data_IF_211535470620
#
_entry.id   IF_211535470620
#
_cell.length_a   1.000
_cell.length_b   1.000
_cell.length_c   1.000
_cell.angle_alpha   90.00
_cell.angle_beta   90.00
_cell.angle_gamma   90.00
#
_symmetry.space_group_name_H-M   'P 1'
#
loop_
_entity.id
_entity.type
_entity.pdbx_description
1 polymer ?
#
# COMPACT_ATOMS: atom_id res chain seq x y z
N UNK A 1 -16.23 16.79 -4.77
CA UNK A 1 -16.27 15.72 -4.68
C UNK A 1 -14.67 15.06 -5.53
N UNK A 2 -13.41 15.82 -4.98
CA UNK A 2 -12.44 15.40 -6.34
C UNK A 2 -10.95 14.23 -5.33
N UNK A 3 -11.39 14.54 -4.03
CA UNK A 3 -10.68 13.23 -3.31
C UNK A 3 -10.97 12.08 -3.52
N UNK A 4 -12.02 11.52 -4.05
CA UNK A 4 -12.31 10.25 -4.27
C UNK A 4 -12.10 9.14 -5.14
N UNK A 5 -11.55 10.90 -6.17
CA UNK A 5 -11.44 10.63 -7.67
C UNK A 5 -9.43 10.34 -8.00
N UNK A 6 -8.93 10.54 -6.75
CA UNK A 6 -7.29 10.71 -6.98
C UNK A 6 -6.88 9.88 -5.33
N UNK A 7 -7.87 9.07 -4.87
CA UNK A 7 -7.16 8.20 -3.75
C UNK A 7 -6.28 7.47 -4.50
N UNK A 8 -5.09 7.29 -3.98
CA UNK A 8 -4.23 6.05 -4.33
C UNK A 8 -4.75 4.66 -4.47
N UNK A 9 -4.64 3.63 -5.60
CA UNK A 9 -4.49 2.35 -5.14
C UNK A 9 -3.40 1.64 -5.13
N UNK A 10 -2.03 2.04 -5.88
CA UNK A 10 -1.12 1.58 -5.64
C UNK A 10 -0.11 2.54 -4.70
N UNK A 11 0.90 1.48 -3.97
CA UNK A 11 1.75 2.25 -3.30
C UNK A 11 2.77 3.15 -3.80
N UNK A 12 3.15 3.04 -5.25
CA UNK A 12 3.79 3.94 -6.00
C UNK A 12 3.35 5.24 -6.08
N UNK A 13 1.88 5.51 -5.86
CA UNK A 13 1.12 6.99 -6.16
C UNK A 13 0.85 7.65 -4.56
N UNK A 14 1.55 7.09 -3.25
CA UNK A 14 1.44 7.03 -2.03
C UNK A 14 2.69 8.29 -1.72
N UNK A 15 2.51 9.91 -2.03
CA UNK A 15 3.81 10.56 -1.87
C UNK A 15 4.72 10.93 -0.84
N UNK A 16 5.72 10.92 -0.04
CA UNK A 16 6.28 11.03 1.20
C UNK A 16 6.07 10.52 1.98
N UNK A 17 5.89 8.93 1.49
CA UNK A 17 6.00 7.68 2.81
C UNK A 17 7.03 6.96 2.00
N UNK A 18 8.45 7.10 1.29
CA UNK A 18 8.97 5.95 0.69
C UNK A 18 9.28 4.93 1.59
N UNK A 19 9.96 4.92 2.75
CA UNK A 19 10.42 4.29 3.48
C UNK A 19 9.86 3.27 3.80
N UNK A 20 8.60 3.64 4.71
CA UNK A 20 7.53 2.50 5.22
C UNK A 20 7.05 1.75 3.81
N UNK A 21 6.79 2.94 2.62
CA UNK A 21 6.09 1.60 1.87
C UNK A 21 7.54 0.22 1.25
N UNK A 22 8.51 0.44 0.71
CA UNK A 22 9.44 -0.40 0.67
C UNK A 22 9.38 -1.56 2.22
N UNK A 23 9.61 -1.08 3.23
CA UNK A 23 9.40 -1.66 4.35
C UNK A 23 8.40 -2.78 4.28
N UNK A 24 6.64 -2.49 3.98
CA UNK A 24 5.62 -3.04 4.11
C UNK A 24 5.73 -4.20 2.89
N UNK A 25 6.19 -3.73 1.72
CA UNK A 25 6.37 -4.22 0.29
C UNK A 25 7.71 -5.57 0.57
N UNK A 26 8.23 -5.30 1.14
CA UNK A 26 9.68 -6.16 1.47
C UNK A 26 8.92 -7.18 2.19
N UNK A 27 7.95 -6.86 3.79
CA UNK A 27 7.38 -8.13 4.50
C UNK A 27 6.16 -8.55 3.45
N UNK A 28 5.19 -8.08 2.49
CA UNK A 28 4.75 -8.65 1.92
C UNK A 28 5.55 -10.38 0.73
N UNK A 29 6.60 -9.39 0.53
CA UNK A 29 7.58 -10.22 -0.86
C UNK A 29 8.41 -11.95 0.27
N UNK A 30 8.52 -11.37 1.71
CA UNK A 30 9.52 -12.55 2.45
C UNK A 30 8.16 -13.23 3.33
N UNK A 31 6.78 -12.69 3.43
CA UNK A 31 5.92 -13.91 3.71
C UNK A 31 5.89 -13.33 5.23
N UNK A 32 7.03 -12.77 5.72
CA UNK A 32 6.68 -12.04 7.13
C UNK A 32 5.78 -11.03 7.53
N UNK A 33 4.44 -11.30 7.59
CA UNK A 33 3.23 -10.72 8.22
C UNK A 33 3.39 -10.55 9.41
N UNK A 34 2.84 -9.51 10.12
CA UNK A 34 2.68 -9.45 11.26
C UNK A 34 0.98 -9.29 11.87
N UNK A 35 0.93 -9.95 12.63
CA UNK A 35 -0.36 -10.73 13.50
C UNK A 35 -1.72 -9.16 13.30
N UNK A 36 -0.47 -7.38 13.78
CA UNK A 36 -1.37 -6.20 13.67
C UNK A 36 -0.19 -4.59 13.45
N UNK A 37 -1.02 -4.10 12.31
CA UNK A 37 0.10 -2.93 12.33
C UNK A 37 -0.91 -1.36 12.26
N UNK A 38 0.24 -0.70 12.94
CA UNK A 38 -0.22 0.57 13.95
C UNK A 38 0.59 1.61 12.68
N UNK A 39 -0.75 2.63 12.20
CA UNK A 39 -0.51 3.73 11.46
C UNK A 39 -0.57 4.82 12.24
N UNK A 40 0.71 5.36 12.58
CA UNK A 40 0.25 6.96 13.51
C UNK A 40 0.72 7.96 12.96
N UNK A 41 0.42 9.21 13.10
CA UNK A 41 0.60 10.26 13.16
C UNK A 41 -0.56 11.40 12.80
N UNK A 42 -0.06 12.54 11.78
CA UNK A 42 -1.17 13.65 12.03
C UNK A 42 -2.10 13.64 10.68
N UNK A 43 -2.96 14.15 10.73
CA UNK A 43 -4.42 14.23 9.76
C UNK A 43 -4.22 14.12 8.33
N UNK A 44 -4.38 13.42 7.51
CA UNK A 44 -3.72 13.57 6.11
C UNK A 44 -2.63 13.10 5.91
N UNK A 45 -2.03 12.55 6.51
CA UNK A 45 -1.21 12.06 5.64
C UNK A 45 -1.09 10.56 5.49
N UNK A 46 -2.42 10.01 4.87
CA UNK A 46 -2.22 9.04 4.01
C UNK A 46 -2.36 7.52 4.73
N UNK A 47 -2.32 7.31 5.70
CA UNK A 47 -2.27 6.06 6.72
C UNK A 47 -3.30 5.43 6.30
N UNK A 48 -4.82 5.67 6.52
CA UNK A 48 -6.08 4.96 6.43
C UNK A 48 -5.85 4.35 4.85
N UNK A 49 -4.92 5.64 4.11
CA UNK A 49 -5.40 5.25 2.65
C UNK A 49 -3.78 3.98 2.10
N UNK A 50 -2.58 4.10 2.73
CA UNK A 50 -1.53 3.01 3.00
C UNK A 50 -2.23 1.43 3.64
N UNK A 51 -2.81 1.80 4.48
CA UNK A 51 -3.52 0.52 5.60
C UNK A 51 -4.54 -0.08 4.43
N UNK A 52 -5.45 0.78 3.42
CA UNK A 52 -6.05 -0.17 2.34
C UNK A 52 -5.45 -0.75 1.61
N UNK A 53 -4.25 0.10 0.93
CA UNK A 53 -3.20 -1.06 -0.14
C UNK A 53 -2.53 -1.83 0.02
N UNK A 54 -2.46 -1.77 1.59
CA UNK A 54 -1.36 -2.91 2.03
C UNK A 54 -2.28 -3.98 2.33
N UNK A 55 -3.82 -3.91 3.07
CA UNK A 55 -4.45 -5.03 3.03
C UNK A 55 -4.87 -5.91 1.82
N UNK A 56 -5.28 -4.81 0.68
CA UNK A 56 -5.59 -5.44 -0.55
C UNK A 56 -4.41 -6.23 -1.15
N UNK A 57 -2.90 -5.32 -1.17
CA UNK A 57 -2.02 -6.21 -1.21
C UNK A 57 -1.52 -7.79 -0.67
N UNK A 58 -1.77 -7.84 0.85
CA UNK A 58 -1.71 -8.73 1.76
C UNK A 58 -2.93 -9.74 1.05
N UNK A 59 -4.13 -9.84 0.61
CA UNK A 59 -5.07 -10.64 -0.11
C UNK A 59 -4.54 -11.14 -1.33
N UNK A 60 -3.83 -10.64 -2.11
CA UNK A 60 -3.61 -10.68 -3.88
C UNK A 60 -2.19 -11.77 -3.55
N UNK A 61 -1.21 -11.50 -2.46
CA UNK A 61 -0.19 -12.20 -2.39
C UNK A 61 -0.36 -13.56 -2.09
N UNK A 62 -1.87 -13.91 -1.73
CA UNK A 62 -2.52 -15.27 -1.51
C UNK A 62 -2.98 -15.91 -3.20
N UNK A 63 -3.01 -15.20 -3.93
CA UNK A 63 -3.33 -15.40 -5.29
C UNK A 63 -2.69 -15.10 -6.77
N UNK A 64 -1.30 -14.64 -6.23
CA UNK A 64 -0.47 -15.06 -7.17
C UNK A 64 -0.01 -14.02 -7.60
N UNK A 65 -0.52 -12.78 -8.16
CA UNK A 65 -0.29 -11.55 -8.85
C UNK A 65 0.44 -10.52 -8.13
N UNK A 66 1.65 -10.04 -8.84
CA UNK A 66 3.14 -9.25 -8.55
C UNK A 66 2.31 -7.58 -7.85
N UNK A 67 1.96 -6.95 -7.22
CA UNK A 67 1.85 -5.65 -6.64
C UNK A 67 2.59 -4.57 -7.55
N UNK A 68 3.21 -4.83 -8.64
CA UNK A 68 3.56 -3.91 -9.11
C UNK A 68 2.74 -3.83 -10.86
N UNK A 69 2.42 -4.49 -11.37
CA UNK A 69 1.34 -4.15 -12.42
C UNK A 69 0.28 -3.63 -12.48
N UNK A 70 0.51 -2.13 -12.55
CA UNK A 70 -0.11 -0.86 -12.99
C UNK A 70 1.31 -0.29 -13.62
N UNK A 71 1.85 -0.53 -14.16
CA UNK A 71 2.99 0.41 -14.25
C UNK A 71 3.03 -0.15 -16.32
N UNK A 72 2.56 -0.64 -17.04
CA UNK A 72 2.58 -1.11 -18.32
C UNK A 72 0.65 -0.92 -18.88
N UNK A 73 -0.16 -0.06 -19.00
CA UNK A 73 -0.82 0.34 -19.36
C UNK A 73 -1.26 1.86 -19.21
N UNK A 74 -0.11 2.78 -19.88
CA UNK A 74 -0.75 3.87 -21.37
C UNK A 74 0.43 4.22 -21.40
#
# INVERSE_FOLDING_TARGET
MLYLKYRPRLFKYVVGQGENTKILLNQIRTGHIGHAYLFCGNRGSGKTTTARIFSKAVNQHDNGEPLDNELSKK
#
